data_IF_174763009477
#
_entry.id   IF_174763009477
#
_cell.length_a   1.000
_cell.length_b   1.000
_cell.length_c   1.000
_cell.angle_alpha   90.00
_cell.angle_beta   90.00
_cell.angle_gamma   90.00
#
_symmetry.space_group_name_H-M   'P 1'
#
loop_
_entity.id
_entity.type
_entity.pdbx_description
1 polymer ?
#
# COMPACT_ATOMS: atom_id res chain seq x y z
N UNK A 1 7.76 -28.70 2.92
CA UNK A 1 7.44 -27.44 4.25
C UNK A 1 6.34 -28.31 5.04
N UNK A 2 6.42 -28.18 5.82
CA UNK A 2 5.38 -28.39 7.28
C UNK A 2 4.00 -27.95 6.90
N UNK A 3 2.81 -28.89 7.30
CA UNK A 3 1.28 -27.53 7.21
C UNK A 3 1.33 -26.65 8.05
N UNK A 4 1.63 -26.59 9.29
CA UNK A 4 1.52 -25.14 9.94
C UNK A 4 2.23 -24.00 9.18
N UNK A 5 3.50 -24.06 8.93
CA UNK A 5 4.37 -23.17 8.07
C UNK A 5 3.37 -22.68 7.28
N UNK A 6 3.14 -23.73 6.06
CA UNK A 6 2.65 -23.07 5.04
C UNK A 6 0.79 -22.44 4.92
N UNK A 7 0.68 -23.05 6.15
CA UNK A 7 -0.92 -22.31 6.91
C UNK A 7 -0.22 -20.75 7.44
N UNK A 8 0.30 -20.83 8.14
CA UNK A 8 1.14 -19.43 8.58
C UNK A 8 1.52 -18.10 7.21
N UNK A 9 1.76 -18.84 6.59
CA UNK A 9 2.03 -18.08 5.27
C UNK A 9 1.36 -17.48 4.29
N UNK A 10 0.48 -18.67 4.30
CA UNK A 10 -0.79 -18.12 3.49
C UNK A 10 -1.97 -16.99 4.34
N UNK A 11 -1.79 -17.23 5.61
CA UNK A 11 -2.50 -16.68 6.94
C UNK A 11 -2.19 -15.00 7.37
N UNK A 12 -0.57 -15.00 6.85
CA UNK A 12 -0.11 -13.69 6.65
C UNK A 12 -0.62 -12.47 5.90
N UNK A 13 -1.51 -11.93 6.51
CA UNK A 13 -1.62 -10.72 5.51
C UNK A 13 -0.45 -10.04 4.81
N UNK A 14 -0.71 -9.35 3.91
CA UNK A 14 0.28 -8.38 3.02
C UNK A 14 -0.47 -7.00 3.47
N UNK A 15 0.24 -6.19 3.79
CA UNK A 15 -0.32 -4.72 4.28
C UNK A 15 -0.86 -4.06 2.80
N UNK A 16 -0.59 -3.70 2.13
CA UNK A 16 -0.96 -3.30 1.03
C UNK A 16 -2.08 -3.43 -0.08
N UNK A 17 -2.02 -5.17 -0.06
CA UNK A 17 -3.03 -5.93 -0.83
C UNK A 17 -4.65 -5.03 -1.20
N UNK A 18 -4.90 -5.12 0.15
CA UNK A 18 -6.45 -4.33 -0.03
C UNK A 18 -7.22 -2.77 -0.43
N UNK A 19 -5.64 -2.57 -0.72
CA UNK A 19 -5.74 -1.00 -0.49
C UNK A 19 -5.63 -0.39 -2.37
N UNK A 20 -5.88 0.49 -2.26
CA UNK A 20 -5.89 1.18 -3.97
C UNK A 20 -5.33 2.60 -3.28
N UNK A 21 -4.45 3.73 -3.82
CA UNK A 21 -3.87 4.67 -4.33
C UNK A 21 -4.52 5.68 -5.53
N UNK A 22 -4.98 6.92 -5.51
CA UNK A 22 -5.39 7.90 -6.57
C UNK A 22 -4.23 8.66 -6.44
N UNK A 23 -3.67 9.42 -7.59
CA UNK A 23 -3.34 10.38 -8.32
C UNK A 23 -3.92 11.41 -8.94
N UNK A 24 -3.66 12.80 -8.62
CA UNK A 24 -3.88 13.81 -9.46
C UNK A 24 -3.20 14.76 -9.81
N UNK A 25 -2.36 14.49 -11.15
CA UNK A 25 -1.23 15.75 -11.41
C UNK A 25 -1.69 16.93 -12.23
N UNK A 26 -1.22 18.24 -11.78
CA UNK A 26 -1.27 19.59 -11.92
C UNK A 26 -0.33 20.35 -12.67
N UNK A 27 -0.27 21.18 -13.26
CA UNK A 27 0.21 21.93 -13.83
C UNK A 27 1.14 22.79 -13.20
N UNK A 28 0.27 23.66 -11.82
CA UNK A 28 0.78 24.20 -10.59
C UNK A 28 0.07 23.68 -9.54
N UNK A 29 0.99 24.20 -8.17
CA UNK A 29 0.30 23.15 -7.22
C UNK A 29 -0.73 24.43 -6.36
N UNK A 30 -1.65 24.78 -6.93
CA UNK A 30 -2.62 26.13 -6.86
C UNK A 30 -2.73 25.74 -4.99
N UNK A 31 -3.05 24.73 -4.93
CA UNK A 31 -3.44 24.71 -3.38
C UNK A 31 -2.28 25.48 -2.06
N UNK A 32 -1.37 25.05 -2.96
CA UNK A 32 -0.53 25.93 -1.54
C UNK A 32 -0.44 27.69 -2.08
N UNK A 33 -0.50 27.85 -3.52
CA UNK A 33 -0.66 28.97 -3.88
C UNK A 33 -1.88 30.21 -2.75
N UNK A 34 -3.09 29.07 -2.51
CA UNK A 34 -4.28 29.04 -1.89
C UNK A 34 -3.88 29.21 -0.34
N UNK A 35 -2.43 28.95 0.01
CA UNK A 35 -1.96 28.60 1.73
C UNK A 35 -2.26 27.43 2.08
N UNK A 36 -2.72 26.27 1.34
CA UNK A 36 -3.23 24.93 2.10
C UNK A 36 -1.70 23.91 1.94
N UNK A 37 -1.79 23.30 2.80
CA UNK A 37 -0.55 22.03 3.10
C UNK A 37 -0.40 20.93 1.58
N UNK A 38 -2.07 20.94 1.63
CA UNK A 38 -2.32 19.90 0.28
C UNK A 38 -3.05 18.90 1.10
N UNK A 39 -2.78 18.78 2.58
CA UNK A 39 -3.27 17.22 3.48
C UNK A 39 -4.56 17.65 3.62
N UNK A 40 -5.64 16.55 3.84
CA UNK A 40 -7.07 16.42 3.69
C UNK A 40 -7.62 15.19 4.89
N UNK A 41 -8.39 15.11 5.72
CA UNK A 41 -8.62 13.53 5.78
C UNK A 41 -10.80 14.19 5.89
N UNK A 42 -11.31 13.05 5.07
CA UNK A 42 -12.75 13.41 4.60
C UNK A 42 -13.23 11.85 4.60
N UNK A 43 -14.62 11.99 5.54
CA UNK A 43 -15.41 11.05 5.65
C UNK A 43 -16.49 10.99 4.55
N UNK A 44 -16.49 12.01 3.37
CA UNK A 44 -17.62 11.72 2.25
C UNK A 44 -16.57 12.18 0.97
N UNK A 45 -16.59 10.79 0.63
CA UNK A 45 -16.28 10.12 -1.32
C UNK A 45 -15.14 9.27 -1.14
N UNK A 46 -14.26 9.00 -1.96
CA UNK A 46 -13.83 7.79 -1.92
C UNK A 46 -12.19 8.13 -0.82
N UNK A 47 -11.94 9.11 -1.18
CA UNK A 47 -10.40 9.38 -0.56
C UNK A 47 -10.60 9.77 1.24
N UNK A 48 -10.27 8.70 1.86
CA UNK A 48 -10.12 9.09 3.59
C UNK A 48 -9.06 9.45 3.80
N UNK A 49 -7.98 9.64 3.15
CA UNK A 49 -6.48 10.78 3.04
C UNK A 49 -5.85 10.98 1.92
N UNK A 50 -5.68 12.13 2.36
CA UNK A 50 -5.09 13.28 1.05
C UNK A 50 -3.95 13.66 1.24
N UNK A 51 -2.55 13.63 0.64
CA UNK A 51 -1.21 14.40 0.92
C UNK A 51 -1.31 15.03 -0.29
N UNK A 52 -0.64 16.35 -0.54
CA UNK A 52 0.71 16.88 -1.40
C UNK A 52 1.73 15.54 -1.51
N UNK A 53 1.60 15.64 -3.44
CA UNK A 53 2.66 14.56 -3.79
C UNK A 53 3.76 15.02 -4.58
N UNK A 54 3.60 16.54 -4.76
CA UNK A 54 4.68 16.73 -5.20
C UNK A 54 6.11 15.88 -5.25
N UNK A 55 6.71 16.23 -6.49
CA UNK A 55 7.80 15.16 -6.43
C UNK A 55 8.51 16.23 -6.05
N UNK A 56 9.92 15.53 -6.11
CA UNK A 56 11.34 16.00 -5.47
C UNK A 56 11.81 16.91 -6.74
N UNK A 57 11.39 16.58 -7.93
CA UNK A 57 11.75 17.62 -9.18
C UNK A 57 10.58 18.63 -9.60
N UNK A 58 9.34 18.90 -8.40
CA UNK A 58 8.77 20.04 -8.15
C UNK A 58 7.71 19.97 -9.28
N UNK A 59 7.51 18.30 -9.70
CA UNK A 59 5.90 18.25 -10.39
C UNK A 59 4.98 18.33 -9.89
N UNK A 60 3.60 18.87 -9.69
CA UNK A 60 2.41 19.18 -8.40
C UNK A 60 2.00 17.92 -8.83
N UNK A 61 1.24 17.06 -7.56
CA UNK A 61 0.28 15.95 -7.37
C UNK A 61 -0.33 16.13 -5.93
N UNK A 62 -1.91 15.96 -6.30
CA UNK A 62 -2.15 15.20 -4.79
C UNK A 62 -2.49 13.86 -4.87
N UNK A 63 -2.18 13.38 -3.76
CA UNK A 63 -3.04 12.03 -4.08
C UNK A 63 -3.56 11.31 -3.07
N UNK A 64 -4.54 10.31 -2.72
CA UNK A 64 -4.77 9.99 -1.41
C UNK A 64 -5.41 7.89 -1.84
N UNK A 65 -5.44 7.79 -0.84
CA UNK A 65 -5.79 6.31 -0.24
C UNK A 65 -7.65 6.28 -0.08
N UNK A 66 -7.67 5.15 -0.59
CA UNK A 66 -9.27 5.14 -0.88
C UNK A 66 -9.62 4.29 0.19
N UNK A 67 -10.55 4.94 0.70
CA UNK A 67 -11.49 3.87 1.88
C UNK A 67 -12.94 3.34 1.18
N UNK A 68 -13.17 3.19 -0.18
CA UNK A 68 -13.78 2.06 -0.87
C UNK A 68 -13.22 0.77 -0.63
N UNK A 69 -13.77 -0.13 -0.68
CA UNK A 69 -12.93 -2.03 -0.72
C UNK A 69 -13.16 -2.22 -1.56
N UNK A 70 -12.27 -3.12 -1.67
CA UNK A 70 -11.49 -3.68 -3.00
C UNK A 70 -12.54 -4.23 -4.19
N UNK A 71 -13.95 -5.15 -3.36
CA UNK A 71 -15.09 -5.63 -3.92
C UNK A 71 -15.42 -4.69 -4.44
N UNK A 72 -16.38 -3.63 -3.75
CA UNK A 72 -17.05 -2.23 -4.30
C UNK A 72 -16.17 -1.68 -5.44
N UNK A 73 -14.96 -1.44 -5.24
CA UNK A 73 -14.02 -0.85 -6.40
C UNK A 73 -14.26 -1.72 -7.99
N UNK A 74 -14.17 -2.69 -7.35
CA UNK A 74 -14.02 -4.01 -8.74
C UNK A 74 -15.62 -3.71 -9.43
N UNK A 75 -16.48 -3.46 -8.89
CA UNK A 75 -18.29 -3.30 -9.22
C UNK A 75 -18.33 -1.90 -9.56
N UNK A 76 -17.48 -1.24 -9.54
CA UNK A 76 -18.02 0.90 -9.95
C UNK A 76 -17.11 0.89 -10.71
N UNK A 77 -16.15 0.09 -11.22
CA UNK A 77 -14.80 0.17 -12.39
C UNK A 77 -14.17 1.52 -11.92
N UNK A 78 -12.73 1.59 -12.47
CA UNK A 78 -12.15 2.56 -12.55
C UNK A 78 -12.44 3.94 -12.90
N UNK A 79 -13.47 4.14 -14.24
CA UNK A 79 -13.52 5.24 -14.29
C UNK A 79 -14.62 6.26 -13.76
N UNK A 80 -15.65 5.31 -12.89
CA UNK A 80 -16.46 6.06 -12.31
C UNK A 80 -16.04 6.24 -10.73
N UNK A 81 -15.10 5.46 -10.66
CA UNK A 81 -14.29 5.82 -9.17
C UNK A 81 -13.19 6.91 -9.48
N UNK A 82 -12.59 7.01 -10.50
CA UNK A 82 -11.58 8.41 -10.76
C UNK A 82 -12.25 9.60 -10.68
N UNK A 83 -13.92 9.64 -11.30
CA UNK A 83 -14.37 10.99 -11.51
C UNK A 83 -14.89 11.60 -10.15
N UNK A 84 -15.68 10.12 -9.66
CA UNK A 84 -16.03 10.89 -8.07
C UNK A 84 -14.66 11.17 -7.21
N UNK A 85 -13.05 10.53 -7.01
CA UNK A 85 -12.06 11.43 -6.46
C UNK A 85 -11.57 12.43 -7.05
N UNK A 86 -12.05 12.78 -8.62
CA UNK A 86 -11.58 14.30 -9.05
C UNK A 86 -12.78 15.58 -8.50
N UNK A 87 -14.17 14.77 -8.29
CA UNK A 87 -14.81 16.15 -7.58
C UNK A 87 -15.07 16.07 -6.60
N UNK A 88 -14.02 15.71 -5.32
CA UNK A 88 -13.80 15.33 -4.07
C UNK A 88 -13.11 16.21 -3.71
N UNK A 89 -11.58 15.92 -4.52
CA UNK A 89 -10.57 17.05 -4.49
C UNK A 89 -10.98 18.55 -5.26
N UNK A 90 -12.11 18.61 -6.05
CA UNK A 90 -12.61 19.99 -6.53
C UNK A 90 -13.72 20.46 -4.81
N UNK A 91 -14.61 19.72 -4.36
CA UNK A 91 -14.96 20.27 -2.99
C UNK A 91 -14.05 20.64 -2.36
N UNK A 92 -12.74 20.15 -2.29
CA UNK A 92 -11.69 20.10 -0.76
C UNK A 92 -10.86 21.31 -1.57
N UNK A 93 -10.40 21.42 -2.49
CA UNK A 93 -9.26 22.27 -2.92
C UNK A 93 -9.61 23.27 -4.02
N UNK A 94 -11.18 23.24 -4.54
CA UNK A 94 -11.78 24.24 -5.56
C UNK A 94 -11.67 23.93 -7.12
N UNK A 95 -11.60 24.89 -7.87
CA UNK A 95 -12.05 23.72 -9.41
C UNK A 95 -11.23 24.06 -10.05
N UNK A 96 -10.21 24.34 -9.76
CA UNK A 96 -8.86 23.80 -10.38
C UNK A 96 -8.51 22.54 -10.11
N UNK A 97 -8.31 21.88 -8.94
CA UNK A 97 -8.76 20.38 -8.62
C UNK A 97 -9.19 19.59 -9.88
N UNK A 98 -10.63 20.18 -10.28
CA UNK A 98 -11.11 19.26 -11.36
C UNK A 98 -10.69 19.04 -12.74
N UNK A 99 -9.41 19.94 -12.82
CA UNK A 99 -8.50 19.85 -13.91
C UNK A 99 -7.67 19.35 -13.63
N UNK A 100 -7.55 17.84 -13.49
CA UNK A 100 -5.70 17.44 -13.47
C UNK A 100 -4.99 17.54 -14.79
N UNK A 101 -4.13 17.26 -14.91
CA UNK A 101 -3.53 16.90 -16.43
C UNK A 101 -3.36 15.10 -16.78
N UNK A 102 -3.16 14.52 -15.40
CA UNK A 102 -3.02 13.07 -15.48
C UNK A 102 -3.44 12.82 -14.34
N UNK A 103 -4.16 11.48 -14.24
CA UNK A 103 -4.54 10.90 -12.75
C UNK A 103 -4.01 9.15 -12.90
N UNK A 104 -3.82 8.53 -12.11
CA UNK A 104 -3.51 6.84 -11.61
C UNK A 104 -3.73 6.37 -10.47
N UNK A 105 -4.62 5.89 -11.17
CA UNK A 105 -5.25 4.52 -10.21
C UNK A 105 -4.10 3.57 -9.95
N UNK A 106 -3.67 3.05 -8.64
CA UNK A 106 -3.04 1.82 -8.33
C UNK A 106 -3.89 1.25 -6.92
N UNK A 107 -4.72 -0.01 -7.94
CA UNK A 107 -5.23 -1.03 -6.87
C UNK A 107 -4.52 -2.03 -6.76
N UNK A 108 -4.15 -2.55 -5.39
CA UNK A 108 -3.10 -3.59 -5.26
C UNK A 108 -4.14 -4.99 -5.61
N UNK A 109 -5.48 -4.53 -5.01
CA UNK A 109 -6.12 -5.88 -5.07
C UNK A 109 -6.44 -6.96 -5.91
N UNK A 110 -6.30 -6.02 -7.45
CA UNK A 110 -5.80 -6.46 -8.51
C UNK A 110 -4.35 -6.88 -8.79
N UNK A 111 -3.80 -7.08 -8.20
CA UNK A 111 -2.75 -7.02 -9.00
C UNK A 111 -1.71 -8.71 -8.10
N UNK A 112 -1.78 -9.59 -9.08
CA UNK A 112 -1.82 -11.13 -8.40
C UNK A 112 -0.26 -11.18 -8.00
N UNK A 113 0.55 -10.32 -8.07
CA UNK A 113 2.14 -11.15 -7.66
C UNK A 113 1.83 -9.86 -6.50
N UNK A 114 0.97 -8.90 -5.82
CA UNK A 114 0.88 -8.44 -4.84
C UNK A 114 -0.53 -9.28 -3.85
N UNK A 115 -1.24 -9.69 -4.06
CA UNK A 115 -2.64 -9.84 -3.27
C UNK A 115 -3.63 -11.03 -4.24
N UNK A 116 -3.69 -12.10 -2.88
CA UNK A 116 -4.62 -13.12 -3.28
C UNK A 116 -6.62 -12.82 -3.25
N UNK A 117 -6.89 -13.96 -3.64
CA UNK A 117 -8.37 -13.52 -3.13
C UNK A 117 -8.78 -13.57 -1.78
N UNK A 118 -7.50 -14.04 -1.09
CA UNK A 118 -8.04 -13.64 0.34
C UNK A 118 -7.84 -12.24 0.85
N UNK A 119 -6.99 -11.09 0.39
CA UNK A 119 -6.27 -10.03 0.82
C UNK A 119 -7.27 -9.15 0.59
N UNK A 120 -9.43 -9.51 -0.19
CA UNK A 120 -9.57 -8.63 -0.74
C UNK A 120 -10.25 -7.71 0.66
N UNK A 121 -10.33 -8.39 1.85
CA UNK A 121 -10.87 -8.00 2.97
C UNK A 121 -9.75 -7.94 4.12
N UNK A 122 -9.94 -6.16 4.33
CA UNK A 122 -8.47 -5.44 5.00
C UNK A 122 -8.13 -5.95 6.56
N UNK A 123 -7.20 -6.51 6.66
CA UNK A 123 -6.31 -6.95 7.53
C UNK A 123 -5.61 -5.71 8.14
N UNK A 124 -5.48 -5.66 9.73
CA UNK A 124 -4.39 -4.91 10.14
C UNK A 124 -2.86 -5.07 9.89
N UNK A 125 -2.06 -4.62 10.46
CA UNK A 125 -0.59 -4.72 9.81
C UNK A 125 0.07 -6.46 10.60
N UNK A 126 0.58 -6.96 9.78
CA UNK A 126 0.82 -8.18 11.03
C UNK A 126 1.76 -7.63 11.84
N UNK A 127 1.75 -8.50 12.98
CA UNK A 127 1.96 -8.35 14.30
C UNK A 127 3.16 -8.90 14.14
N UNK A 128 4.58 -8.38 15.01
CA UNK A 128 5.42 -8.39 15.33
C UNK A 128 5.68 -9.80 15.61
N UNK A 129 6.12 -11.13 15.52
CA UNK A 129 6.41 -12.43 15.76
C UNK A 129 7.58 -13.08 16.25
N UNK A 130 8.19 -13.26 17.32
CA UNK A 130 9.49 -14.18 17.58
C UNK A 130 9.23 -15.53 17.08
N UNK A 131 7.69 -16.32 16.46
CA UNK A 131 7.38 -17.65 15.93
C UNK A 131 8.69 -17.70 14.97
N UNK A 132 9.62 -19.03 14.75
CA UNK A 132 10.48 -19.06 13.60
C UNK A 132 9.22 -18.93 12.39
N UNK A 133 9.67 -18.57 10.99
CA UNK A 133 8.77 -18.64 10.00
C UNK A 133 8.81 -20.06 9.27
N UNK A 134 9.92 -20.44 9.38
CA UNK A 134 10.53 -21.76 8.61
C UNK A 134 11.03 -23.05 9.92
N UNK A 135 10.12 -23.53 9.82
CA UNK A 135 10.32 -24.89 10.96
C UNK A 135 10.91 -26.26 10.22
N UNK A 136 10.68 -27.10 11.32
CA UNK A 136 11.80 -28.62 10.85
C UNK A 136 12.56 -28.72 9.70
N UNK A 137 12.77 -29.55 8.82
CA UNK A 137 13.94 -30.01 8.37
C UNK A 137 14.31 -29.07 6.85
N UNK A 138 13.59 -27.89 7.00
CA UNK A 138 13.73 -26.29 6.41
C UNK A 138 14.54 -25.67 6.45
N UNK A 139 14.70 -25.22 8.34
CA UNK A 139 14.76 -24.38 9.38
C UNK A 139 16.34 -23.74 8.32
N UNK A 140 17.27 -24.67 8.37
CA UNK A 140 18.49 -23.87 7.60
C UNK A 140 18.66 -24.23 6.06
N UNK A 141 17.58 -24.47 5.29
CA UNK A 141 17.88 -24.42 3.84
C UNK A 141 16.43 -23.67 2.88
N UNK A 142 16.13 -22.40 3.95
CA UNK A 142 14.86 -21.68 3.04
C UNK A 142 15.15 -20.90 3.77
N UNK A 143 15.07 -19.23 3.43
CA UNK A 143 15.37 -17.86 4.35
C UNK A 143 13.94 -16.78 3.66
N UNK A 144 13.43 -16.71 4.25
CA UNK A 144 12.54 -15.93 3.86
C UNK A 144 12.86 -13.89 4.10
N UNK A 145 12.87 -13.19 2.76
CA UNK A 145 13.34 -11.73 2.82
C UNK A 145 11.88 -10.76 2.84
N UNK A 146 10.41 -11.18 2.61
CA UNK A 146 9.68 -10.33 2.63
C UNK A 146 9.26 -9.65 4.03
N UNK A 147 8.73 -8.45 4.01
CA UNK A 147 8.64 -7.51 5.01
C UNK A 147 8.02 -8.02 6.06
N UNK A 148 6.56 -8.83 5.52
CA UNK A 148 6.03 -9.48 7.02
C UNK A 148 7.03 -10.35 7.54
N UNK A 149 7.99 -10.45 7.28
CA UNK A 149 8.77 -11.88 8.35
C UNK A 149 9.94 -10.85 9.43
N UNK A 150 9.42 -9.47 9.55
CA UNK A 150 10.24 -8.43 10.13
C UNK A 150 9.43 -8.50 11.51
N UNK A 151 11.20 -8.72 12.35
CA UNK A 151 10.88 -8.63 13.93
C UNK A 151 10.30 -7.21 14.14
N UNK A 152 10.43 -5.85 13.35
CA UNK A 152 10.43 -4.67 13.87
C UNK A 152 9.37 -3.57 13.35
N UNK A 153 9.25 -3.41 11.86
CA UNK A 153 8.57 -2.94 11.16
C UNK A 153 7.72 -3.84 10.01
N UNK A 154 6.60 -4.87 10.56
CA UNK A 154 6.12 -5.85 9.52
C UNK A 154 5.24 -5.31 8.25
N UNK A 155 5.14 -5.27 7.40
CA UNK A 155 4.41 -4.52 6.51
C UNK A 155 4.86 -3.57 5.79
N UNK A 156 6.22 -2.94 6.55
CA UNK A 156 6.45 -1.66 5.96
C UNK A 156 7.76 -1.81 5.34
N UNK A 157 8.51 -1.01 4.74
CA UNK A 157 9.72 -0.67 3.88
C UNK A 157 10.91 -1.30 4.55
N UNK A 158 10.50 -0.19 5.89
CA UNK A 158 11.70 -0.80 6.85
C UNK A 158 12.04 -2.24 6.87
N UNK A 159 10.98 -2.91 7.05
CA UNK A 159 10.59 -4.24 7.48
C UNK A 159 11.37 -5.11 6.00
N UNK A 160 10.98 -4.64 5.40
CA UNK A 160 11.68 -5.39 3.84
C UNK A 160 13.07 -5.23 4.03
N UNK A 161 14.00 -4.50 4.86
CA UNK A 161 15.07 -3.93 4.54
C UNK A 161 15.72 -4.79 5.61
N UNK A 162 15.09 -4.80 7.16
CA UNK A 162 15.21 -5.61 8.02
C UNK A 162 15.42 -7.16 7.79
N UNK A 163 14.30 -7.51 7.12
CA UNK A 163 14.31 -9.29 7.08
C UNK A 163 15.02 -9.20 5.78
N UNK A 164 15.43 -8.90 4.96
CA UNK A 164 16.59 -9.11 3.68
C UNK A 164 18.06 -9.03 4.57
N UNK A 165 18.39 -8.35 5.06
CA UNK A 165 19.84 -7.98 6.04
C UNK A 165 19.58 -9.49 6.64
N UNK A 166 18.68 -9.78 7.47
CA UNK A 166 18.59 -11.47 8.69
C UNK A 166 18.90 -12.07 7.40
N UNK A 167 17.86 -12.73 6.74
CA UNK A 167 18.32 -13.68 5.62
C UNK A 167 19.59 -13.96 4.76
N UNK A 168 20.44 -12.67 4.44
CA UNK A 168 21.61 -12.68 4.10
C UNK A 168 22.83 -13.15 5.14
N UNK A 169 22.09 -12.72 6.22
CA UNK A 169 23.10 -12.89 7.67
C UNK A 169 22.69 -14.46 8.42
N UNK A 170 22.02 -15.14 7.82
CA UNK A 170 21.51 -16.33 8.18
C UNK A 170 22.07 -17.47 7.03
N UNK A 171 21.94 -16.89 5.97
CA UNK A 171 22.55 -17.83 4.40
C UNK A 171 23.96 -18.08 4.88
N UNK A 172 24.90 -16.93 5.32
CA UNK A 172 25.97 -16.88 5.35
C UNK A 172 26.76 -17.52 6.33
N UNK A 173 26.26 -17.70 8.00
CA UNK A 173 25.89 -18.40 9.47
C UNK A 173 25.75 -19.75 8.72
N UNK A 174 24.86 -20.21 8.15
CA UNK A 174 24.56 -21.92 8.10
C UNK A 174 25.42 -22.55 6.91
N UNK A 175 26.77 -21.46 6.02
CA UNK A 175 27.22 -22.41 4.94
C UNK A 175 28.56 -22.73 5.86
N UNK A 176 29.11 -22.94 7.15
CA UNK A 176 29.85 -23.61 8.34
C UNK A 176 29.44 -24.82 8.25
#
# INVERSE_FOLDING_TARGET
>A
IESATARRWRDTATWMAPHAKFFALYQQPFWRDAGLSGTAQSQVGPLVEIHDATTASGMPALFGFLGVGADQRAVLGEAALTHACIEQLTRLFGPEAGRPRATLLKDWAADPLTATAADRSPGGHPEPSRTPWVNGVWKDRLFLAGSETSPTAPGYLAGAIAAAERAVIEIHGSRK
#
